data_IF_963065041055
#
_entry.id   IF_963065041055
#
_cell.length_a   1.000
_cell.length_b   1.000
_cell.length_c   1.000
_cell.angle_alpha   90.00
_cell.angle_beta   90.00
_cell.angle_gamma   90.00
#
_symmetry.space_group_name_H-M   'P 1'
#
loop_
_entity.id
_entity.type
_entity.pdbx_description
1 polymer ?
#
# COMPACT_ATOMS: atom_id res chain seq x y z
N UNK A 1 6.95 -10.65 3.36
CA UNK A 1 6.53 -10.90 2.18
C UNK A 1 7.81 -12.29 2.15
N UNK A 2 7.15 -13.35 1.03
CA UNK A 2 8.27 -14.45 0.84
C UNK A 2 8.63 -14.13 -0.41
N UNK A 3 9.89 -13.83 -0.42
CA UNK A 3 11.45 -13.52 -1.61
C UNK A 3 11.14 -14.08 -2.53
N UNK A 4 10.74 -15.31 -2.32
CA UNK A 4 10.87 -16.31 -3.80
C UNK A 4 9.53 -16.25 -4.63
N UNK A 5 8.36 -15.54 -3.59
CA UNK A 5 6.79 -15.66 -4.08
C UNK A 5 7.27 -14.37 -5.67
N UNK A 6 6.04 -13.92 -6.63
CA UNK A 6 5.92 -13.17 -7.56
C UNK A 6 5.09 -11.96 -6.82
N UNK A 7 5.43 -11.18 -7.13
CA UNK A 7 3.86 -9.81 -6.97
C UNK A 7 2.28 -10.94 -6.94
N UNK A 8 2.19 -10.72 -8.01
CA UNK A 8 0.64 -11.67 -8.19
C UNK A 8 0.81 -12.88 -6.90
N UNK A 9 1.48 -13.81 -7.01
CA UNK A 9 1.75 -14.79 -6.10
C UNK A 9 1.49 -14.52 -4.78
N UNK A 10 1.78 -13.35 -4.51
CA UNK A 10 2.21 -12.79 -2.99
C UNK A 10 0.60 -12.42 -2.12
N UNK A 11 -0.11 -11.41 -4.11
CA UNK A 11 -1.55 -10.91 -3.35
C UNK A 11 -2.67 -12.30 -3.41
N UNK A 12 -2.66 -12.65 -4.38
CA UNK A 12 -3.26 -14.08 -4.73
C UNK A 12 -3.60 -14.88 -3.70
N UNK A 13 -2.36 -15.33 -2.55
CA UNK A 13 -1.87 -15.69 -1.29
C UNK A 13 -3.09 -15.20 -0.47
N UNK A 14 -2.77 -13.98 0.13
CA UNK A 14 -3.68 -13.17 0.70
C UNK A 14 -5.14 -13.16 0.49
N UNK A 15 -5.02 -12.93 -0.87
CA UNK A 15 -6.97 -13.21 -1.28
C UNK A 15 -7.43 -14.60 -0.97
N UNK A 16 -6.48 -15.77 -1.42
CA UNK A 16 -6.91 -17.09 -1.20
C UNK A 16 -7.36 -17.20 0.33
N UNK A 17 -6.61 -16.95 1.10
CA UNK A 17 -6.78 -16.63 2.77
C UNK A 17 -7.66 -16.34 3.25
N UNK A 18 -8.04 -15.14 2.98
CA UNK A 18 -8.95 -13.34 3.24
C UNK A 18 -10.34 -13.49 2.81
N UNK A 19 -10.41 -14.03 1.19
CA UNK A 19 -11.60 -13.52 0.60
C UNK A 19 -12.67 -14.63 1.04
N UNK A 20 -14.11 -14.75 1.16
CA UNK A 20 -14.96 -15.70 1.33
C UNK A 20 -14.61 -17.13 0.41
N UNK A 21 -15.25 -18.18 1.32
CA UNK A 21 -15.08 -19.33 0.71
C UNK A 21 -15.45 -19.64 -0.32
N UNK A 22 -16.60 -19.14 -0.56
CA UNK A 22 -17.69 -19.75 -1.69
C UNK A 22 -17.33 -18.42 -2.55
N UNK A 23 -16.62 -17.54 -3.04
CA UNK A 23 -15.97 -17.10 -4.13
C UNK A 23 -15.31 -18.20 -4.51
N UNK A 24 -15.55 -17.96 -6.33
CA UNK A 24 -14.56 -18.08 -7.38
C UNK A 24 -13.80 -17.83 -7.38
N UNK A 25 -12.48 -19.47 -7.63
CA UNK A 25 -11.10 -18.64 -7.81
C UNK A 25 -10.80 -18.12 -8.93
N UNK A 26 -11.92 -18.15 -9.78
CA UNK A 26 -11.74 -16.47 -10.99
C UNK A 26 -11.74 -15.49 -10.57
N UNK A 27 -13.00 -15.05 -9.42
CA UNK A 27 -13.09 -14.30 -8.88
C UNK A 27 -12.34 -13.40 -7.68
N UNK A 28 -11.92 -14.25 -7.55
CA UNK A 28 -9.96 -13.75 -6.27
C UNK A 28 -9.24 -13.72 -7.42
N UNK A 29 -9.11 -14.28 -8.20
CA UNK A 29 -7.53 -14.09 -9.59
C UNK A 29 -7.95 -12.64 -10.60
N UNK A 30 -9.61 -12.40 -10.23
CA UNK A 30 -9.97 -11.07 -10.59
C UNK A 30 -9.57 -9.63 -10.04
N UNK A 31 -9.99 -10.23 -8.68
CA UNK A 31 -9.69 -9.01 -7.85
C UNK A 31 -8.70 -8.78 -7.55
N UNK A 32 -7.66 -9.64 -7.04
CA UNK A 32 -6.01 -8.92 -7.30
C UNK A 32 -5.76 -8.43 -8.85
N UNK A 33 -6.43 -8.68 -9.58
CA UNK A 33 -5.67 -7.97 -11.28
C UNK A 33 -6.84 -6.69 -10.49
N UNK A 34 -7.27 -6.61 -10.29
CA UNK A 34 -7.92 -5.31 -9.69
C UNK A 34 -7.14 -4.27 -9.15
N UNK A 35 -7.06 -5.11 -8.05
CA UNK A 35 -6.11 -4.06 -6.78
C UNK A 35 -4.68 -4.00 -7.73
N UNK A 36 -3.99 -5.07 -8.18
CA UNK A 36 -2.67 -4.30 -9.26
C UNK A 36 -2.68 -3.23 -10.16
N UNK A 37 -3.91 -3.40 -10.68
CA UNK A 37 -3.89 -1.78 -11.58
C UNK A 37 -4.51 -0.78 -10.41
N UNK A 38 -5.47 -0.62 -9.28
CA UNK A 38 -5.19 0.19 -8.52
C UNK A 38 -3.71 1.02 -7.91
N UNK A 39 -2.77 0.23 -7.61
CA UNK A 39 -1.60 0.31 -6.95
C UNK A 39 -0.53 0.51 -8.51
N UNK A 40 -0.94 -0.02 -9.36
CA UNK A 40 -0.28 0.43 -10.37
C UNK A 40 1.11 -0.11 -10.19
N UNK A 41 0.82 -1.72 -9.83
CA UNK A 41 1.89 -2.72 -9.80
C UNK A 41 2.15 -3.91 -10.93
N UNK A 42 0.83 -3.87 -11.73
CA UNK A 42 0.19 -4.79 -12.46
C UNK A 42 1.63 -5.11 -13.56
N UNK A 43 2.43 -4.34 -13.87
CA UNK A 43 3.42 -4.58 -15.12
C UNK A 43 4.63 -5.01 -14.42
N UNK A 44 4.72 -5.37 -13.03
CA UNK A 44 5.37 -6.14 -12.31
C UNK A 44 5.20 -7.37 -11.76
N UNK A 45 3.99 -7.93 -12.38
CA UNK A 45 3.16 -8.62 -11.76
C UNK A 45 3.87 -10.33 -11.18
N UNK A 46 4.57 -10.12 -12.49
CA UNK A 46 5.38 -11.61 -12.68
C UNK A 46 6.82 -11.54 -11.79
N UNK A 47 7.31 -10.28 -11.55
CA UNK A 47 8.34 -10.02 -10.62
C UNK A 47 8.27 -10.93 -9.11
N UNK A 48 9.54 -11.20 -8.86
CA UNK A 48 9.70 -11.63 -7.68
C UNK A 48 9.56 -10.51 -6.85
N UNK A 49 9.00 -11.20 -5.64
CA UNK A 49 9.83 -9.77 -4.02
C UNK A 49 11.16 -9.39 -3.88
N UNK A 50 11.94 -10.95 -3.90
CA UNK A 50 13.38 -10.22 -3.69
C UNK A 50 13.66 -10.29 -2.26
N UNK A 51 15.17 -10.49 -1.38
CA UNK A 51 15.55 -10.04 -0.54
C UNK A 51 16.29 -8.86 -0.81
N UNK A 52 16.91 -8.59 0.89
CA UNK A 52 17.63 -7.44 0.40
C UNK A 52 19.36 -8.12 0.69
N UNK A 53 19.25 -9.47 1.20
CA UNK A 53 20.40 -10.14 1.50
C UNK A 53 20.49 -11.16 0.33
N UNK A 54 19.96 -11.63 -0.65
CA UNK A 54 19.82 -12.44 -1.50
C UNK A 54 19.91 -12.03 -2.52
N UNK A 55 20.78 -13.22 -3.43
CA UNK A 55 20.95 -12.86 -4.74
C UNK A 55 20.10 -12.79 -6.07
N UNK A 56 19.25 -12.38 -5.40
CA UNK A 56 17.89 -11.71 -6.73
C UNK A 56 17.84 -10.81 -6.23
N UNK A 57 18.18 -9.46 -7.14
CA UNK A 57 17.09 -8.23 -7.39
C UNK A 57 16.11 -7.77 -7.73
N UNK A 58 15.16 -8.37 -6.68
CA UNK A 58 13.50 -8.21 -6.24
C UNK A 58 13.06 -6.57 -6.74
N UNK A 59 11.49 -6.46 -6.84
CA UNK A 59 11.02 -5.17 -6.80
C UNK A 59 11.75 -4.03 -5.95
N UNK A 60 11.36 -3.17 -5.94
CA UNK A 60 12.03 -1.70 -5.38
C UNK A 60 10.89 -1.71 -3.85
N UNK A 61 11.65 -1.09 -3.38
CA UNK A 61 10.82 -0.76 -1.90
C UNK A 61 9.74 -0.18 -1.93
N UNK A 62 9.79 0.61 -3.02
CA UNK A 62 8.32 1.44 -2.96
C UNK A 62 7.31 0.46 -3.48
N UNK A 63 8.02 -0.37 -4.58
CA UNK A 63 6.98 -1.31 -5.03
C UNK A 63 6.52 -2.50 -3.99
N UNK A 64 7.50 -3.02 -2.97
CA UNK A 64 6.84 -3.52 -2.02
C UNK A 64 6.34 -2.96 -1.05
N UNK A 65 6.57 -2.10 -0.68
CA UNK A 65 5.36 -1.37 0.16
C UNK A 65 3.82 -1.49 -0.38
N UNK A 66 3.87 -1.10 -1.85
CA UNK A 66 2.25 -1.12 -2.41
C UNK A 66 1.89 -2.60 -2.75
N UNK A 67 2.80 -3.54 -2.69
CA UNK A 67 2.39 -4.55 -2.98
C UNK A 67 1.83 -5.25 -1.69
N UNK A 68 2.60 -4.85 -0.23
CA UNK A 68 1.55 -4.55 1.58
C UNK A 68 0.10 -4.13 1.03
N UNK A 69 0.24 -2.89 0.89
CA UNK A 69 -1.18 -2.29 0.80
C UNK A 69 -1.84 -2.98 -0.11
N UNK A 70 -1.36 -3.75 -1.22
CA UNK A 70 -2.44 -4.83 -2.16
C UNK A 70 -3.28 -5.50 -1.42
N UNK A 71 -2.43 -6.31 -0.83
CA UNK A 71 -2.47 -7.62 0.07
C UNK A 71 -3.61 -7.11 1.56
N UNK A 72 -3.43 -5.72 1.66
CA UNK A 72 -4.82 -5.47 2.38
C UNK A 72 -6.10 -5.62 1.55
N UNK A 73 -6.14 -4.45 0.64
CA UNK A 73 -6.90 -4.14 -0.33
C UNK A 73 -8.14 -5.33 -0.86
N UNK A 74 -7.54 -6.35 -0.71
CA UNK A 74 -7.98 -7.57 -1.66
C UNK A 74 -9.32 -7.60 -1.06
N UNK A 75 -9.60 -7.36 0.22
CA UNK A 75 -10.60 -7.80 1.03
C UNK A 75 -11.61 -6.18 0.53
N UNK A 76 -11.07 -5.76 0.18
CA UNK A 76 -12.17 -4.13 -0.01
C UNK A 76 -12.80 -3.07 1.57
N UNK A 77 -11.69 -2.65 1.60
CA UNK A 77 -12.06 -2.66 3.30
C UNK A 77 -12.15 -0.74 2.52
N UNK A 78 -13.06 -0.26 3.70
CA UNK A 78 -13.71 1.21 3.59
C UNK A 78 -12.77 2.18 4.04
N UNK A 79 -12.10 1.41 4.94
CA UNK A 79 -10.78 2.24 5.94
C UNK A 79 -9.83 1.72 5.94
N UNK A 80 -8.46 2.11 5.39
CA UNK A 80 -7.42 2.03 5.85
C UNK A 80 -6.55 2.50 6.46
N UNK A 81 -5.59 1.39 7.27
CA UNK A 81 -5.10 2.13 8.09
C UNK A 81 -3.26 1.66 7.92
N UNK A 82 -2.55 2.72 8.10
CA UNK A 82 -1.13 2.55 7.92
C UNK A 82 -0.06 3.18 8.87
N UNK A 83 0.71 2.45 9.22
CA UNK A 83 1.84 2.72 10.07
C UNK A 83 3.23 2.91 8.91
N UNK A 84 3.39 4.02 9.64
CA UNK A 84 4.81 4.34 8.09
C UNK A 84 5.18 4.27 6.65
N UNK A 85 4.30 4.18 6.19
CA UNK A 85 3.99 3.67 4.33
C UNK A 85 5.30 4.06 3.93
N UNK A 86 6.32 5.04 4.54
CA UNK A 86 7.02 5.93 3.74
C UNK A 86 8.53 5.49 4.67
N UNK A 87 8.37 4.59 5.75
CA UNK A 87 9.84 4.74 6.70
C UNK A 87 10.72 3.79 5.62
N UNK A 88 12.29 3.90 5.50
CA UNK A 88 13.05 3.14 4.88
C UNK A 88 12.79 3.62 3.35
N UNK A 89 11.98 4.63 2.38
CA UNK A 89 12.46 4.95 1.28
C UNK A 89 12.90 6.47 1.24
N UNK A 90 13.24 5.91 0.06
CA UNK A 90 13.96 7.63 -0.43
C UNK A 90 13.06 8.34 -0.85
N UNK A 91 13.15 9.85 -0.86
CA UNK A 91 11.83 10.98 -1.34
C UNK A 91 11.11 10.82 -2.83
N UNK A 92 11.77 10.00 -3.58
CA UNK A 92 10.86 9.39 -4.49
C UNK A 92 9.86 8.38 -4.62
N UNK A 93 10.37 7.76 -4.26
CA UNK A 93 9.90 6.53 -3.66
C UNK A 93 8.37 6.70 -2.01
N UNK A 94 8.59 6.97 -1.72
CA UNK A 94 7.98 8.07 -0.73
C UNK A 94 6.97 8.61 -1.49
N UNK A 95 7.09 9.81 -1.90
CA UNK A 95 6.06 10.59 -2.66
C UNK A 95 5.42 9.57 -3.65
N UNK A 96 5.79 8.79 -4.12
CA UNK A 96 4.95 7.90 -5.36
C UNK A 96 3.94 6.84 -4.51
N UNK A 97 4.45 6.42 -3.37
CA UNK A 97 3.75 5.71 -2.42
C UNK A 97 2.17 6.71 -2.03
N UNK A 98 2.34 7.81 -1.57
CA UNK A 98 1.68 8.25 -0.87
C UNK A 98 0.50 8.83 -2.34
N UNK A 99 1.04 9.56 -3.47
CA UNK A 99 0.30 9.62 -3.92
C UNK A 99 -0.46 8.53 -4.70
N UNK A 100 -0.14 7.52 -4.73
CA UNK A 100 -1.19 6.18 -4.48
C UNK A 100 -1.95 5.98 -3.43
N UNK A 101 -1.82 6.79 -2.42
CA UNK A 101 -2.34 6.46 -1.25
C UNK A 101 -3.82 7.35 -1.59
N UNK A 102 -3.29 8.59 -1.89
CA UNK A 102 -4.44 9.45 -2.39
C UNK A 102 -5.09 9.51 -3.45
N UNK A 103 -4.99 8.18 -4.48
CA UNK A 103 -5.29 8.01 -5.24
C UNK A 103 -6.29 7.17 -4.94
N UNK A 104 -6.03 6.13 -4.29
CA UNK A 104 -7.07 5.16 -3.72
C UNK A 104 -8.06 5.87 -2.75
N UNK A 105 -8.17 6.88 -2.23
CA UNK A 105 -8.97 7.59 -1.20
C UNK A 105 -10.02 8.46 -2.47
N UNK A 106 -9.56 9.49 -3.26
CA UNK A 106 -10.51 9.82 -4.23
C UNK A 106 -10.87 9.53 -5.26
N UNK A 107 -10.37 8.60 -5.79
CA UNK A 107 -10.77 7.27 -7.10
C UNK A 107 -11.95 6.47 -6.50
N UNK A 108 -11.04 5.83 -5.17
CA UNK A 108 -11.75 4.71 -5.11
C UNK A 108 -13.31 5.13 -3.67
N UNK A 109 -13.09 6.08 -3.32
CA UNK A 109 -14.18 7.07 -1.78
C UNK A 109 -13.80 6.15 -0.93
N UNK A 110 -12.50 5.71 -0.37
CA UNK A 110 -11.95 5.01 0.56
C UNK A 110 -11.33 5.79 1.90
N UNK A 111 -11.27 5.60 3.20
CA UNK A 111 -11.15 6.76 3.91
C UNK A 111 -9.17 5.93 4.12
N UNK A 112 -8.76 6.66 4.22
CA UNK A 112 -6.80 6.49 4.33
C UNK A 112 -6.46 6.83 5.36
N UNK A 113 -6.15 6.40 6.67
CA UNK A 113 -5.30 7.09 7.60
C UNK A 113 -4.03 6.26 7.78
N UNK A 114 -2.77 6.94 8.02
CA UNK A 114 -1.79 6.22 8.73
C UNK A 114 -0.90 7.49 9.32
N UNK A 115 -0.32 6.92 10.05
CA UNK A 115 1.26 7.54 10.61
C UNK A 115 2.46 8.32 9.75
N UNK A 116 2.94 8.99 9.62
CA UNK A 116 4.06 9.74 9.08
C UNK A 116 4.99 10.17 9.86
N UNK A 117 6.08 10.14 9.50
CA UNK A 117 7.41 10.74 10.69
C UNK A 117 8.10 12.07 9.49
N UNK A 118 8.19 13.33 10.15
CA UNK A 118 8.75 14.42 9.76
C UNK A 118 8.90 14.26 7.74
N UNK A 119 7.25 14.48 7.56
CA UNK A 119 7.03 14.54 5.76
C UNK A 119 7.76 15.48 5.03
N UNK A 120 8.25 15.23 4.22
CA UNK A 120 8.50 16.93 3.27
C UNK A 120 7.34 17.62 2.77
N UNK A 121 7.69 18.77 2.74
CA UNK A 121 6.13 19.70 2.07
C UNK A 121 5.21 19.62 1.24
N UNK A 122 5.82 19.15 0.27
CA UNK A 122 4.98 18.20 -1.21
C UNK A 122 3.98 17.40 -0.58
N UNK A 123 4.46 16.24 0.42
CA UNK A 123 3.77 15.08 0.92
C UNK A 123 2.48 15.61 1.79
N UNK A 124 2.85 16.58 2.50
CA UNK A 124 2.06 17.36 3.74
C UNK A 124 0.93 17.73 2.71
N UNK A 125 1.13 18.62 1.54
CA UNK A 125 0.34 19.38 0.72
C UNK A 125 -0.60 18.27 0.11
N UNK A 126 -0.62 16.93 0.10
CA UNK A 126 -1.62 15.76 -0.42
C UNK A 126 -2.64 15.76 0.84
N UNK A 127 -2.27 15.89 1.74
CA UNK A 127 -3.37 15.75 2.71
C UNK A 127 -4.59 16.47 3.16
N UNK A 128 -5.78 15.76 3.09
CA UNK A 128 -7.01 16.36 3.66
C UNK A 128 -7.41 17.03 4.91
N UNK A 129 -6.57 15.88 5.89
CA UNK A 129 -6.55 16.41 6.98
C UNK A 129 -5.41 15.94 8.11
N UNK A 130 -4.72 16.69 8.69
CA UNK A 130 -4.09 16.36 9.84
C UNK A 130 -4.09 16.54 11.20
N UNK A 131 -3.09 15.35 11.78
CA UNK A 131 -3.27 15.39 13.05
C UNK A 131 -1.95 15.82 14.04
N UNK A 132 -1.58 16.30 14.41
CA UNK A 132 -0.09 16.54 15.42
C UNK A 132 -0.19 15.97 16.70
N UNK A 133 0.57 14.90 16.54
CA UNK A 133 0.78 14.38 18.09
C UNK A 133 2.27 14.81 18.95
N UNK A 134 2.11 15.36 20.34
CA UNK A 134 3.38 15.46 20.49
C UNK A 134 2.61 15.36 22.31
N UNK A 135 3.94 14.68 22.62
CA UNK A 135 4.50 13.96 24.41
C UNK A 135 2.57 13.61 24.92
N UNK A 136 2.12 12.43 24.47
CA UNK A 136 1.06 11.92 24.19
C UNK A 136 -0.25 13.03 24.14
N UNK A 137 -0.61 13.88 23.50
CA UNK A 137 -1.47 15.04 23.01
C UNK A 137 -1.47 15.13 21.86
N UNK A 138 -2.76 15.48 21.35
CA UNK A 138 -2.91 16.11 20.34
C UNK A 138 -3.02 17.44 20.19
N UNK A 139 -2.14 18.42 19.53
CA UNK A 139 -1.64 20.06 19.25
C UNK A 139 -2.21 19.97 18.23
N UNK A 140 -3.07 19.81 17.16
CA UNK A 140 -3.77 19.91 16.54
C UNK A 140 -4.44 18.61 15.75
N UNK A 141 -5.72 18.88 15.53
CA UNK A 141 -6.59 18.13 14.43
C UNK A 141 -7.68 19.16 13.76
N UNK A 142 -7.21 18.98 12.20
CA UNK A 142 -7.80 19.80 11.35
C UNK A 142 -7.67 19.44 10.05
N UNK A 143 -7.95 20.33 9.10
CA UNK A 143 -7.69 20.40 7.53
C UNK A 143 -6.54 21.03 7.59
N UNK A 144 -5.93 20.37 6.53
CA UNK A 144 -4.35 20.62 5.82
C UNK A 144 -4.49 21.90 4.89
#
# INVERSE_FOLDING_TARGET
>A
MLPTLTVHETILTSALLRLPKDMSRFAKEQRVTEVEKQLGIHHIKDQIIGSEEGHGRGISGGEKRRVGIACELVTSPSILFLDEPTSGLDAFNAFNVIECLVTLAKTYNRTVIFTIHQPRSNIVALFDRLILLAKGRTVYSGPF
#
